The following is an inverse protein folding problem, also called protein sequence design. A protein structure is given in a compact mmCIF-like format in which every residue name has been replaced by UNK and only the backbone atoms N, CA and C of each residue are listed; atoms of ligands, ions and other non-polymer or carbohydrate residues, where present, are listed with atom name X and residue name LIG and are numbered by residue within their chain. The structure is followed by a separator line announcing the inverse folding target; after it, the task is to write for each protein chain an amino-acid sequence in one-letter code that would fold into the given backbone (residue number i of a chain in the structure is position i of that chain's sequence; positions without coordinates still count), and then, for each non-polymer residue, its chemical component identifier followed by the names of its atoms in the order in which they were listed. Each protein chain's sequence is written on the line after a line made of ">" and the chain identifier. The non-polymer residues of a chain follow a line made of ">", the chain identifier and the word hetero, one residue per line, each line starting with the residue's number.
data_IF_814075207161
#
_entry.id   IF_814075207161
#
_cell.length_a   1.000
_cell.length_b   1.000
_cell.length_c   1.000
_cell.angle_alpha   90.00
_cell.angle_beta   90.00
_cell.angle_gamma   90.00
#
_symmetry.space_group_name_H-M   'P 1'
#
loop_
_entity.id
_entity.type
_entity.pdbx_description
1 polymer ?
#
# COMPACT_ATOMS: atom_id res chain seq x y z
N UNK A 1 -8.16 -12.34 6.15
CA UNK A 1 -7.23 -12.28 7.28
C UNK A 1 -7.60 -11.99 8.42
N UNK A 2 -8.45 -10.61 7.94
CA UNK A 2 -8.95 -9.83 9.32
C UNK A 2 -9.32 -10.49 10.50
N UNK A 3 -10.70 -11.60 9.99
CA UNK A 3 -11.58 -12.34 11.05
C UNK A 3 -10.55 -13.14 11.67
N UNK A 4 -9.61 -13.77 11.36
CA UNK A 4 -8.61 -14.72 11.78
C UNK A 4 -8.15 -13.74 13.08
N UNK A 5 -7.78 -12.73 12.91
CA UNK A 5 -6.82 -11.90 14.10
C UNK A 5 -8.03 -11.94 14.69
N UNK A 6 -8.68 -11.12 14.95
CA UNK A 6 -10.25 -10.63 15.30
C UNK A 6 -10.51 -11.72 16.34
N UNK A 7 -10.70 -12.84 15.76
CA UNK A 7 -11.46 -14.26 16.59
C UNK A 7 -9.92 -15.20 17.03
N UNK A 8 -9.00 -14.74 17.06
CA UNK A 8 -7.52 -15.00 17.81
C UNK A 8 -8.18 -15.23 19.38
N UNK A 9 -8.03 -15.41 19.71
CA UNK A 9 -7.89 -15.44 21.84
C UNK A 9 -7.22 -15.14 22.46
N UNK A 10 -5.81 -15.27 21.35
CA UNK A 10 -4.43 -14.72 21.90
C UNK A 10 -4.08 -13.16 21.67
N UNK A 11 -4.75 -12.89 20.43
CA UNK A 11 -5.00 -11.57 19.78
C UNK A 11 -5.77 -10.46 20.63
N UNK A 12 -5.85 -9.18 21.37
CA UNK A 12 -6.10 -8.27 21.55
C UNK A 12 -6.21 -7.02 20.37
N UNK A 13 -6.98 -6.86 20.31
CA UNK A 13 -7.73 -5.74 18.64
C UNK A 13 -7.86 -4.49 19.64
N UNK A 14 -7.01 -3.29 19.68
CA UNK A 14 -7.41 -2.20 19.95
C UNK A 14 -7.43 -1.15 18.86
N UNK A 15 -8.74 -1.06 18.11
CA UNK A 15 -9.22 0.04 17.41
C UNK A 15 -9.61 1.52 17.84
N UNK A 16 -9.28 2.37 17.45
CA UNK A 16 -9.92 4.04 17.76
C UNK A 16 -8.87 4.15 18.72
N UNK A 17 -7.57 3.32 18.76
CA UNK A 17 -6.45 4.15 19.68
C UNK A 17 -5.14 4.35 19.04
N UNK A 18 -4.26 5.53 19.12
CA UNK A 18 -2.99 5.95 19.19
C UNK A 18 -2.47 5.46 20.60
N UNK A 19 -1.25 5.38 19.79
CA UNK A 19 0.22 5.13 21.12
C UNK A 19 0.18 6.57 21.94
N UNK A 20 0.34 7.38 22.64
CA UNK A 20 0.89 8.59 22.79
C UNK A 20 2.12 8.48 23.63
N UNK A 21 2.28 7.44 23.75
CA UNK A 21 3.68 7.17 24.32
C UNK A 21 4.26 6.09 24.58
N UNK A 22 5.66 5.77 24.49
CA UNK A 22 6.01 4.57 24.27
C UNK A 22 7.52 4.83 24.66
N UNK A 23 7.35 3.91 26.14
CA UNK A 23 8.69 3.56 26.71
C UNK A 23 9.28 2.45 27.03
N UNK A 24 10.53 2.16 27.80
CA UNK A 24 11.29 0.99 28.33
C UNK A 24 12.71 0.62 27.60
N UNK A 25 12.45 -0.59 27.55
CA UNK A 25 13.81 -1.55 27.04
C UNK A 25 13.21 -2.85 26.51
N UNK A 26 13.88 -3.31 25.77
CA UNK A 26 13.66 -4.96 25.38
C UNK A 26 13.30 -6.03 26.48
N UNK A 27 12.52 -6.62 26.79
CA UNK A 27 11.91 -7.50 27.47
C UNK A 27 10.74 -6.63 28.54
N UNK A 28 10.67 -5.37 28.22
CA UNK A 28 10.12 -4.37 29.69
C UNK A 28 9.60 -2.76 28.88
N UNK A 29 8.91 -2.92 27.84
CA UNK A 29 8.36 -2.53 27.19
C UNK A 29 6.85 -1.64 28.03
N UNK A 30 6.88 -0.48 27.56
CA UNK A 30 5.12 -0.15 28.42
C UNK A 30 4.59 1.40 27.02
N UNK A 31 3.52 1.30 26.88
CA UNK A 31 2.63 1.86 25.65
C UNK A 31 1.22 2.37 26.49
N UNK A 32 1.14 3.44 26.16
CA UNK A 32 0.16 4.57 27.13
C UNK A 32 -0.33 4.63 25.72
N UNK A 33 -1.75 4.27 26.00
CA UNK A 33 -2.97 5.04 24.50
C UNK A 33 -3.67 5.97 24.57
N UNK A 34 -4.30 6.16 23.76
CA UNK A 34 -5.32 7.37 23.77
C UNK A 34 -6.82 7.80 24.35
N UNK A 35 -7.04 6.17 24.68
CA UNK A 35 -8.25 5.40 25.12
C UNK A 35 -8.00 5.51 27.24
N UNK A 36 -6.67 6.10 27.13
CA UNK A 36 -6.39 5.84 28.64
C UNK A 36 -5.71 4.30 29.09
N UNK A 37 -5.91 3.71 28.41
CA UNK A 37 -5.26 2.23 28.19
C UNK A 37 -3.76 2.27 28.75
N UNK A 38 -3.19 1.64 29.53
CA UNK A 38 -1.45 0.77 29.06
C UNK A 38 -1.25 -0.72 28.80
N UNK A 39 -0.27 -1.06 27.94
CA UNK A 39 -0.24 -1.67 27.91
C UNK A 39 1.59 -2.32 27.79
N UNK A 40 1.92 -3.14 28.64
CA UNK A 40 2.78 -3.72 29.09
C UNK A 40 3.15 -5.19 27.77
N UNK A 41 4.50 -4.68 27.23
CA UNK A 41 5.08 -5.68 26.46
C UNK A 41 6.65 -6.59 26.31
N UNK A 42 6.74 -7.19 26.10
CA UNK A 42 8.23 -7.49 26.39
C UNK A 42 8.86 -6.88 25.04
N UNK A 43 8.39 -7.36 23.99
CA UNK A 43 8.25 -6.63 22.67
C UNK A 43 7.47 -5.77 22.12
N UNK A 44 8.29 -5.26 21.06
CA UNK A 44 7.21 -4.31 19.87
C UNK A 44 7.37 -4.44 18.23
N UNK A 45 7.14 -4.78 17.89
CA UNK A 45 6.62 -4.52 16.22
C UNK A 45 5.99 -3.17 15.94
N UNK A 46 6.81 -2.34 15.06
CA UNK A 46 6.14 -1.10 14.38
C UNK A 46 5.55 -1.55 13.03
N UNK A 47 4.50 -1.15 12.54
CA UNK A 47 3.84 -1.61 11.62
C UNK A 47 2.81 -0.10 11.17
N UNK A 48 3.55 0.50 11.42
CA UNK A 48 2.98 2.04 10.81
C UNK A 48 2.87 2.80 9.88
N UNK A 49 2.97 1.64 9.16
CA UNK A 49 3.01 2.13 7.29
C UNK A 49 3.89 3.14 6.84
N UNK A 50 3.55 3.56 5.67
CA UNK A 50 4.61 4.83 5.19
C UNK A 50 3.30 6.29 4.26
N UNK A 51 3.95 6.73 4.19
CA UNK A 51 3.53 8.23 3.83
C UNK A 51 3.74 7.91 2.12
N UNK A 52 2.57 7.76 1.39
CA UNK A 52 2.21 7.66 -0.20
C UNK A 52 3.11 8.67 -0.91
N UNK A 53 3.67 8.96 -1.91
CA UNK A 53 3.97 9.68 -2.54
C UNK A 53 2.68 10.73 -3.34
N UNK A 54 3.19 12.11 -3.65
CA UNK A 54 1.59 12.75 -3.84
C UNK A 54 1.65 12.56 -5.76
N UNK A 55 1.08 11.86 -6.31
CA UNK A 55 0.79 11.75 -7.54
C UNK A 55 0.66 13.13 -8.42
N UNK A 56 0.24 14.43 -7.72
CA UNK A 56 0.21 15.65 -8.75
C UNK A 56 1.42 16.32 -8.64
N UNK A 57 2.12 15.87 -7.97
CA UNK A 57 3.54 16.35 -8.42
C UNK A 57 4.31 15.86 -9.24
N UNK A 58 3.72 15.52 -9.86
CA UNK A 58 4.48 14.51 -11.51
C UNK A 58 3.69 14.57 -12.53
N UNK A 59 2.81 16.14 -13.13
CA UNK A 59 2.04 16.12 -13.75
C UNK A 59 2.24 15.45 -15.11
N UNK A 60 3.19 15.21 -15.36
CA UNK A 60 3.82 14.71 -16.76
C UNK A 60 2.83 12.77 -16.92
N UNK A 61 2.57 12.30 -15.92
CA UNK A 61 2.08 11.00 -15.87
C UNK A 61 0.14 11.37 -15.56
N UNK A 62 0.03 12.77 -15.82
CA UNK A 62 -1.75 13.23 -16.25
C UNK A 62 -2.89 12.74 -14.90
N UNK A 63 -1.78 12.37 -13.55
CA UNK A 63 -2.87 12.30 -12.38
C UNK A 63 -3.66 13.52 -11.97
N UNK A 64 -4.92 13.61 -11.86
CA UNK A 64 -5.76 14.78 -11.71
C UNK A 64 -5.86 15.36 -12.73
N UNK A 65 -5.48 15.24 -13.77
CA UNK A 65 -5.73 15.47 -15.26
C UNK A 65 -6.82 14.79 -16.08
N UNK A 66 -6.36 13.08 -16.35
CA UNK A 66 -6.87 12.57 -16.62
C UNK A 66 -7.99 11.54 -15.75
N UNK A 67 -8.87 11.06 -15.60
CA UNK A 67 -10.01 10.88 -14.68
C UNK A 67 -9.68 9.10 -14.57
N UNK A 68 -9.11 8.27 -15.63
CA UNK A 68 -8.76 6.68 -15.55
C UNK A 68 -7.31 6.81 -14.99
N UNK A 69 -6.59 7.66 -14.81
CA UNK A 69 -5.45 7.94 -14.29
C UNK A 69 -4.98 8.01 -12.74
N UNK A 70 -5.67 6.72 -12.11
CA UNK A 70 -5.38 6.67 -11.00
C UNK A 70 -4.11 6.17 -9.64
N UNK A 71 -4.17 5.97 -8.80
CA UNK A 71 -3.11 5.57 -7.87
C UNK A 71 -3.12 4.24 -7.61
N UNK A 72 -2.04 3.23 -7.46
CA UNK A 72 -2.52 2.22 -6.71
C UNK A 72 -3.06 2.09 -5.82
N UNK A 73 -2.95 3.06 -4.64
CA UNK A 73 -4.17 2.49 -3.36
C UNK A 73 -5.72 2.96 -3.83
N UNK A 74 -5.64 3.63 -4.58
CA UNK A 74 -7.12 3.83 -5.31
C UNK A 74 -7.59 2.05 -6.07
N UNK A 75 -6.80 1.81 -6.71
CA UNK A 75 -7.05 0.69 -7.33
C UNK A 75 -7.16 -0.28 -6.19
N UNK A 76 -6.75 -0.64 -5.41
CA UNK A 76 -6.73 -1.36 -4.00
C UNK A 76 -8.13 -0.82 -3.15
N UNK A 77 -8.41 0.04 -3.44
CA UNK A 77 -9.87 0.12 -2.01
C UNK A 77 -10.94 0.18 -3.51
N UNK A 78 -10.69 -0.14 -5.29
CA UNK A 78 -11.97 -0.51 -5.74
C UNK A 78 -11.90 -2.04 -5.18
N UNK A 79 -10.58 -2.56 -5.33
CA UNK A 79 -10.75 -4.45 -5.08
C UNK A 79 -11.41 -4.43 -3.99
N UNK A 80 -11.26 -3.83 -2.80
CA UNK A 80 -11.33 -4.21 -1.54
C UNK A 80 -12.65 -3.78 -1.01
N UNK A 81 -13.40 -2.76 -1.69
CA UNK A 81 -14.48 -2.07 -1.64
C UNK A 81 -15.69 -3.24 -2.31
N UNK A 82 -15.22 -4.68 -2.81
CA UNK A 82 -15.96 -5.35 -3.79
C UNK A 82 -16.70 -4.59 -4.70
N UNK A 83 -16.60 -3.57 -5.22
CA UNK A 83 -17.01 -3.11 -6.53
C UNK A 83 -16.29 -3.90 -7.87
N UNK A 84 -14.98 -3.89 -7.44
CA UNK A 84 -14.05 -4.07 -8.40
C UNK A 84 -13.53 -3.19 -9.46
N UNK A 85 -12.24 -3.85 -10.23
CA UNK A 85 -11.59 -2.49 -10.66
C UNK A 85 -12.27 -2.01 -12.18
N UNK A 86 -12.58 -0.72 -12.27
CA UNK A 86 -13.26 -0.20 -12.94
C UNK A 86 -12.37 1.29 -13.86
N UNK A 87 -12.73 1.93 -15.10
CA UNK A 87 -12.62 2.95 -14.85
C UNK A 87 -13.07 4.68 -14.27
N UNK A 88 -12.55 5.25 -13.60
CA UNK A 88 -13.34 6.63 -12.98
C UNK A 88 -14.11 7.11 -13.93
N UNK A 89 -13.91 7.29 -15.10
CA UNK A 89 -14.66 8.65 -16.44
C UNK A 89 -16.16 7.41 -16.82
N UNK A 90 -16.35 6.48 -16.80
CA UNK A 90 -17.37 5.54 -17.19
C UNK A 90 -17.74 4.98 -16.55
N UNK A 91 -17.32 3.78 -15.36
CA UNK A 91 -17.31 2.81 -14.86
C UNK A 91 -17.09 1.36 -15.54
N UNK A 92 -16.53 1.68 -16.51
CA UNK A 92 -16.45 0.25 -17.52
C UNK A 92 -15.71 -0.43 -17.03
N UNK A 93 -15.48 -1.64 -17.18
CA UNK A 93 -14.34 -3.18 -16.80
C UNK A 93 -13.32 -2.14 -17.97
N UNK A 94 -11.89 -1.94 -17.53
CA UNK A 94 -10.60 -1.41 -18.57
C UNK A 94 -10.10 -3.04 -19.56
N UNK A 95 -9.99 -2.69 -20.40
CA UNK A 95 -9.57 -3.95 -21.17
C UNK A 95 -7.94 -4.25 -21.17
N UNK A 96 -7.80 -2.71 -21.01
CA UNK A 96 -5.88 -2.29 -20.40
C UNK A 96 -5.73 -1.68 -19.56
N UNK A 97 -4.65 -2.12 -18.54
CA UNK A 97 -4.22 -1.36 -17.50
C UNK A 97 -2.93 -1.24 -17.79
N UNK A 98 -2.25 0.15 -17.69
CA UNK A 98 -0.65 0.08 -17.31
C UNK A 98 -0.61 1.17 -15.91
N UNK A 99 0.74 -0.34 -15.38
CA UNK A 99 1.19 0.12 -14.01
C UNK A 99 2.32 1.07 -14.48
N UNK A 100 2.75 2.05 -14.20
CA UNK A 100 3.67 2.48 -14.25
C UNK A 100 4.94 2.34 -12.54
N UNK A 101 5.89 2.31 -12.48
CA UNK A 101 6.43 2.22 -11.29
C UNK A 101 7.12 3.33 -11.52
N UNK A 102 8.13 3.46 -10.28
CA UNK A 102 9.04 4.69 -9.67
C UNK A 102 8.53 6.07 -9.73
N UNK A 103 7.43 5.95 -10.17
CA UNK A 103 6.86 7.58 -9.35
C UNK A 103 6.55 8.17 -8.46
N UNK A 104 7.06 9.16 -8.18
CA UNK A 104 7.69 9.60 -7.19
C UNK A 104 9.13 9.25 -6.19
N UNK A 105 9.73 8.35 -7.18
CA UNK A 105 11.12 7.40 -6.47
C UNK A 105 11.89 7.11 -7.83
N UNK A 106 13.49 7.26 -7.40
CA UNK A 106 14.19 7.20 -8.17
C UNK A 106 14.40 8.40 -9.34
N UNK A 107 13.73 10.06 -8.81
CA UNK A 107 14.09 10.57 -9.60
C UNK A 107 14.55 11.47 -8.77
N UNK A 108 15.48 12.41 -9.78
CA UNK A 108 16.45 13.64 -9.02
C UNK A 108 16.33 14.90 -9.14
N UNK A 109 15.13 14.72 -10.44
CA UNK A 109 14.14 15.74 -10.60
C UNK A 109 13.71 16.68 -9.43
N UNK A 110 13.20 15.43 -8.80
CA UNK A 110 12.23 16.48 -7.45
C UNK A 110 12.53 15.55 -6.32
N UNK A 111 14.19 15.61 -6.31
CA UNK A 111 14.88 15.34 -5.40
C UNK A 111 14.58 13.61 -4.54
N UNK A 112 14.39 12.48 -4.99
CA UNK A 112 13.88 11.81 -4.42
C UNK A 112 14.45 10.67 -5.07
N UNK A 113 16.04 10.53 -5.03
CA UNK A 113 16.89 9.82 -6.05
C UNK A 113 17.04 8.09 -5.48
N UNK A 114 16.30 7.43 -4.49
CA UNK A 114 16.13 6.44 -3.97
C UNK A 114 15.29 5.48 -4.13
N UNK A 115 15.58 4.20 -4.64
CA UNK A 115 14.14 3.14 -4.90
C UNK A 115 13.25 3.14 -3.40
N UNK A 116 11.60 3.46 -3.51
CA UNK A 116 11.15 3.05 -2.61
C UNK A 116 11.32 1.70 -1.63
N UNK A 117 11.45 0.89 -2.40
CA UNK A 117 11.89 -0.81 -2.26
C UNK A 117 10.67 -1.66 -2.22
N UNK A 118 9.28 -0.93 -2.44
CA UNK A 118 7.94 -1.81 -2.38
C UNK A 118 6.96 -1.67 -3.84
N UNK A 119 7.38 -0.55 -4.74
CA UNK A 119 6.26 -0.49 -6.11
C UNK A 119 6.70 -1.54 -6.75
N UNK A 120 7.41 -2.49 -6.69
CA UNK A 120 7.69 -3.24 -7.82
C UNK A 120 7.01 -4.79 -7.21
N UNK A 121 6.72 -5.14 -5.91
CA UNK A 121 6.17 -5.85 -5.24
C UNK A 121 4.14 -6.31 -4.99
N UNK A 122 4.43 -4.78 -4.71
CA UNK A 122 2.85 -4.53 -4.94
C UNK A 122 2.27 -4.09 -6.08
N UNK A 123 3.25 -3.51 -7.18
CA UNK A 123 2.34 -4.03 -8.55
C UNK A 123 2.32 -4.95 -9.10
N UNK A 124 3.43 -6.35 -8.83
CA UNK A 124 3.62 -7.34 -9.44
C UNK A 124 1.89 -8.28 -8.59
N UNK A 125 1.64 -7.73 -7.05
CA UNK A 125 0.19 -8.47 -6.91
C UNK A 125 -1.09 -7.62 -7.48
N UNK A 126 -0.70 -6.54 -7.24
CA UNK A 126 -2.23 -5.70 -7.92
C UNK A 126 -2.18 -6.29 -9.72
N UNK A 127 -1.26 -6.39 -10.14
CA UNK A 127 -1.23 -7.09 -11.25
C UNK A 127 -2.06 -8.29 -11.67
N UNK A 128 -1.70 -8.95 -10.57
CA UNK A 128 -2.00 -10.42 -10.16
C UNK A 128 -3.49 -10.33 -10.36
N UNK A 129 -4.23 -9.60 -8.95
CA UNK A 129 -5.51 -9.37 -8.44
C UNK A 129 -6.58 -8.74 -9.55
N UNK A 130 -5.98 -8.03 -10.52
CA UNK A 130 -6.52 -7.48 -11.28
C UNK A 130 -6.84 -8.28 -12.31
N UNK A 131 -6.17 -9.36 -12.79
CA UNK A 131 -6.06 -10.70 -13.66
C UNK A 131 -6.89 -11.65 -13.55
N UNK A 132 -6.83 -11.79 -11.90
CA UNK A 132 -7.91 -12.75 -11.44
C UNK A 132 -9.37 -12.37 -11.58
N UNK A 133 -9.55 -10.82 -11.42
CA UNK A 133 -10.63 -10.27 -11.25
C UNK A 133 -11.01 -9.48 -12.46
N UNK A 134 -10.54 -9.52 -13.92
CA UNK A 134 -10.84 -9.31 -15.27
C UNK A 134 -9.87 -10.15 -15.84
N UNK A 135 -10.12 -11.46 -16.56
CA UNK A 135 -9.38 -12.09 -17.23
C UNK A 135 -8.72 -12.17 -18.49
N UNK A 136 -9.83 -10.88 -18.89
CA UNK A 136 -9.11 -10.51 -20.55
C UNK A 136 -8.86 -9.43 -20.39
N UNK A 137 -8.73 -8.78 -19.13
CA UNK A 137 -7.67 -7.38 -19.08
C UNK A 137 -6.16 -7.35 -19.53
N UNK A 138 -5.87 -7.03 -20.75
CA UNK A 138 -4.47 -7.23 -20.53
C UNK A 138 -3.14 -5.63 -19.64
N UNK A 139 -2.89 -6.61 -18.81
CA UNK A 139 -1.76 -5.89 -17.94
C UNK A 139 -0.59 -5.57 -18.60
N UNK A 140 0.14 -4.35 -18.44
CA UNK A 140 1.13 -4.21 -18.71
C UNK A 140 1.95 -3.02 -17.51
N UNK A 141 3.28 -3.11 -17.18
CA UNK A 141 4.16 -2.55 -16.15
C UNK A 141 5.13 -2.23 -16.87
N UNK A 142 5.55 -0.80 -16.79
CA UNK A 142 6.03 -0.05 -17.23
C UNK A 142 7.39 0.27 -15.99
N UNK A 143 8.79 -0.56 -16.08
CA UNK A 143 9.60 -0.40 -15.51
C UNK A 143 11.16 0.13 -15.34
N UNK A 144 12.30 0.41 -14.82
CA UNK A 144 13.20 1.21 -15.61
C UNK A 144 14.27 0.29 -15.00
N UNK A 145 13.94 -1.14 -14.06
CA UNK A 145 14.30 -2.26 -13.50
C UNK A 145 13.28 -3.13 -12.59
N UNK A 146 13.11 -4.23 -12.35
CA UNK A 146 12.66 -4.56 -11.56
C UNK A 146 13.20 -5.08 -10.03
N UNK A 147 12.57 -4.92 -9.01
CA UNK A 147 13.72 -5.09 -7.98
C UNK A 147 12.39 -5.58 -6.84
N UNK A 148 12.31 -6.94 -6.48
CA UNK A 148 12.09 -7.47 -5.04
C UNK A 148 13.41 -7.88 -4.22
N UNK A 149 12.62 -7.15 -3.21
CA UNK A 149 13.61 -7.22 -2.16
C UNK A 149 13.80 -8.64 -0.82
N UNK A 150 14.88 -8.97 -0.19
CA UNK A 150 14.44 -10.39 0.20
C UNK A 150 14.47 -11.60 -0.46
N UNK A 151 13.33 -12.50 0.27
CA UNK A 151 13.37 -13.64 -0.63
C UNK A 151 12.48 -14.17 -1.30
N UNK A 152 11.88 -12.79 -2.32
CA UNK A 152 11.26 -12.84 -3.56
C UNK A 152 11.79 -12.43 -4.86
N UNK A 153 13.14 -12.18 -4.81
CA UNK A 153 14.56 -12.15 -5.93
C UNK A 153 14.35 -13.62 -6.27
N UNK A 154 14.10 -15.04 -6.25
CA UNK A 154 13.90 -16.01 -6.42
C UNK A 154 13.58 -16.71 -8.17
#
# INVERSE_FOLDING_TARGET
>A
MVDRVRNDPLVDVQTGAQVESFAGQPGAFSARLSNGASVDAAAAILCTGFTHFDSVNKPEWGFGTFPDVVTTTQVEQMISSGKGVRCPSDGRKPKRVAILLCVGSRDRQIGREWCSKICCTVSANMAMEIREELPDCHVYIYYMDIRTFGLYET
#
